data_IF_735145104957
#
_entry.id   IF_735145104957
#
_cell.length_a   1.000
_cell.length_b   1.000
_cell.length_c   1.000
_cell.angle_alpha   90.00
_cell.angle_beta   90.00
_cell.angle_gamma   90.00
#
_symmetry.space_group_name_H-M   'P 1'
#
loop_
_entity.id
_entity.type
_entity.pdbx_description
1 polymer ?
#
# COMPACT_ATOMS: atom_id res chain seq x y z
N UNK A 1 -11.48 -32.20 -10.99
CA UNK A 1 -10.75 -31.82 -10.05
C UNK A 1 -9.84 -30.64 -10.20
N UNK A 2 -9.03 -30.99 -10.82
CA UNK A 2 -8.38 -29.57 -11.12
C UNK A 2 -8.66 -28.50 -11.92
N UNK A 3 -9.79 -28.92 -12.76
CA UNK A 3 -10.19 -27.59 -14.00
C UNK A 3 -11.31 -26.58 -13.31
N UNK A 4 -11.85 -27.17 -11.81
CA UNK A 4 -12.81 -26.59 -11.22
C UNK A 4 -12.32 -25.51 -10.19
N UNK A 5 -10.60 -25.72 -9.81
CA UNK A 5 -9.99 -25.04 -8.91
C UNK A 5 -9.09 -23.77 -9.62
N UNK A 6 -8.68 -24.20 -11.06
CA UNK A 6 -8.62 -22.81 -11.84
C UNK A 6 -9.59 -21.74 -11.98
N UNK A 7 -11.19 -22.36 -12.17
CA UNK A 7 -12.16 -20.90 -11.78
C UNK A 7 -12.28 -20.09 -10.84
N UNK A 8 -11.62 -21.24 -9.32
CA UNK A 8 -12.47 -20.50 -8.47
C UNK A 8 -10.82 -19.35 -7.39
N UNK A 9 -9.52 -19.30 -8.13
CA UNK A 9 -8.86 -18.64 -7.96
C UNK A 9 -8.64 -17.42 -9.06
N UNK A 10 -9.13 -17.84 -10.12
CA UNK A 10 -9.67 -16.66 -11.06
C UNK A 10 -10.46 -15.94 -11.02
N UNK A 11 -12.00 -16.50 -9.93
CA UNK A 11 -12.66 -15.73 -9.60
C UNK A 11 -12.08 -14.59 -8.10
N UNK A 12 -11.76 -15.08 -7.32
CA UNK A 12 -10.76 -14.55 -6.27
C UNK A 12 -9.54 -13.67 -6.98
N UNK A 13 -9.21 -13.90 -7.68
CA UNK A 13 -8.07 -12.89 -8.68
C UNK A 13 -8.52 -11.45 -9.31
N UNK A 14 -10.02 -11.99 -10.17
CA UNK A 14 -10.93 -10.34 -10.50
C UNK A 14 -11.19 -10.13 -9.44
N UNK A 15 -12.17 -10.66 -8.45
CA UNK A 15 -12.73 -9.63 -7.81
C UNK A 15 -11.96 -8.55 -6.66
N UNK A 16 -10.96 -9.72 -6.27
CA UNK A 16 -9.74 -8.87 -5.43
C UNK A 16 -9.28 -7.63 -5.95
N UNK A 17 -8.61 -8.08 -7.60
CA UNK A 17 -8.31 -6.73 -8.41
C UNK A 17 -9.48 -5.28 -8.39
N UNK A 18 -10.57 -6.26 -8.61
CA UNK A 18 -11.60 -4.75 -8.68
C UNK A 18 -11.96 -4.21 -7.29
N UNK A 19 -11.71 -5.04 -6.23
CA UNK A 19 -11.88 -4.16 -4.57
C UNK A 19 -10.91 -3.36 -5.03
N UNK A 20 -9.31 -4.15 -5.27
CA UNK A 20 -8.33 -3.26 -5.06
C UNK A 20 -7.85 -2.20 -5.93
N UNK A 21 -8.83 -1.88 -7.39
CA UNK A 21 -8.80 -0.63 -8.03
C UNK A 21 -9.61 0.41 -7.21
N UNK A 22 -10.91 -0.11 -6.23
CA UNK A 22 -11.22 0.83 -5.44
C UNK A 22 -10.91 1.44 -4.63
N UNK A 23 -10.22 0.57 -3.73
CA UNK A 23 -9.33 1.28 -2.14
C UNK A 23 -8.60 2.31 -2.80
N UNK A 24 -7.93 1.87 -3.78
CA UNK A 24 -6.66 2.89 -4.85
C UNK A 24 -7.23 4.23 -4.88
N UNK A 25 -8.61 4.04 -5.63
CA UNK A 25 -8.92 5.03 -6.15
C UNK A 25 -9.69 5.93 -4.41
N UNK A 26 -9.88 5.28 -3.40
CA UNK A 26 -10.63 5.59 -2.73
C UNK A 26 -9.66 7.12 -1.95
N UNK A 27 -8.78 7.57 -2.38
CA UNK A 27 -8.14 8.87 -1.80
C UNK A 27 -8.95 9.86 -2.85
N UNK A 28 -9.36 9.96 -4.46
CA UNK A 28 -9.87 10.70 -4.98
C UNK A 28 -10.10 11.74 -4.52
N UNK A 29 -11.30 11.86 -3.23
CA UNK A 29 -11.89 13.15 -2.55
C UNK A 29 -11.11 13.99 -2.06
N UNK A 30 -9.81 13.20 -0.89
CA UNK A 30 -8.95 14.15 -0.90
C UNK A 30 -7.99 14.58 -1.40
N UNK A 31 -7.82 14.28 -1.96
CA UNK A 31 -6.59 14.65 -3.37
C UNK A 31 -7.34 16.35 -4.15
N UNK A 32 -8.46 15.78 -4.34
CA UNK A 32 -9.23 16.66 -4.80
C UNK A 32 -9.17 17.87 -4.13
N UNK A 33 -9.88 17.86 -2.80
CA UNK A 33 -9.81 19.01 -1.70
C UNK A 33 -8.39 19.49 -1.98
N UNK A 34 -7.01 18.56 -1.74
CA UNK A 34 -6.18 19.34 -1.97
C UNK A 34 -5.28 20.71 -2.93
N UNK A 35 -6.01 20.06 -4.07
CA UNK A 35 -5.55 20.36 -5.29
C UNK A 35 -6.22 21.81 -5.31
N UNK A 36 -7.74 21.37 -4.78
CA UNK A 36 -8.72 23.00 -4.46
C UNK A 36 -8.14 23.89 -3.76
N UNK A 37 -7.69 23.71 -2.05
CA UNK A 37 -7.37 24.21 -1.65
C UNK A 37 -6.25 24.26 -1.94
N UNK A 38 -5.11 24.25 -2.47
CA UNK A 38 -3.64 24.64 -2.56
C UNK A 38 -2.69 24.13 -1.75
N UNK A 39 -3.10 23.65 -0.48
CA UNK A 39 -2.64 23.04 0.35
C UNK A 39 -3.10 21.52 0.67
N UNK A 40 -2.06 20.93 1.57
CA UNK A 40 -2.46 19.70 2.40
C UNK A 40 -3.22 19.88 3.47
N UNK A 41 -4.28 20.79 4.06
CA UNK A 41 -4.91 21.08 5.18
C UNK A 41 -4.77 19.82 6.44
N UNK A 42 -3.41 19.64 6.39
CA UNK A 42 -3.45 18.71 7.71
C UNK A 42 -3.40 17.54 7.45
N UNK A 43 -3.36 16.84 5.86
CA UNK A 43 -3.75 15.21 5.79
C UNK A 43 -2.26 15.26 5.76
N UNK A 44 -2.09 13.62 5.78
CA UNK A 44 -0.53 13.72 6.15
C UNK A 44 -0.34 12.14 5.22
N UNK A 45 1.13 12.39 4.81
CA UNK A 45 1.91 11.25 3.63
C UNK A 45 1.81 10.03 4.20
N UNK A 46 1.82 9.60 4.76
CA UNK A 46 2.25 8.73 5.34
C UNK A 46 1.59 7.39 5.04
N UNK A 47 0.35 7.68 4.87
CA UNK A 47 -0.97 6.53 4.41
C UNK A 47 -0.21 6.07 2.35
N UNK A 48 0.15 7.30 1.98
CA UNK A 48 0.39 7.01 0.93
C UNK A 48 1.80 6.49 0.38
N UNK A 49 2.75 6.68 1.22
CA UNK A 49 4.23 6.12 0.96
C UNK A 49 4.06 5.03 1.56
N UNK A 50 3.49 4.27 2.69
CA UNK A 50 3.45 3.13 3.06
C UNK A 50 2.65 2.16 2.37
N UNK A 51 1.95 2.90 1.47
CA UNK A 51 0.77 1.81 0.43
C UNK A 51 2.03 1.44 -0.96
N UNK A 52 2.53 2.84 -1.38
CA UNK A 52 3.52 2.74 -2.35
C UNK A 52 4.18 1.63 -1.92
N UNK A 53 5.05 1.56 -1.05
CA UNK A 53 6.23 0.22 -0.53
C UNK A 53 5.57 -1.07 -0.39
N UNK A 54 4.42 -1.21 -0.02
CA UNK A 54 3.34 -2.20 0.01
C UNK A 54 3.86 -2.64 -1.57
N UNK A 55 3.03 -1.74 -2.24
CA UNK A 55 2.75 -2.35 -3.78
C UNK A 55 3.84 -2.30 -4.32
N UNK A 56 4.92 -1.99 -4.14
CA UNK A 56 6.51 -1.82 -4.80
C UNK A 56 7.09 -3.82 -4.26
N UNK A 57 6.65 -3.91 -2.88
CA UNK A 57 7.18 -5.19 -2.50
C UNK A 57 6.08 -6.47 -3.14
N UNK A 58 4.31 -6.05 -3.14
CA UNK A 58 4.01 -7.08 -3.59
C UNK A 58 4.13 -7.38 -5.32
N UNK A 59 4.57 -6.42 -6.21
CA UNK A 59 4.97 -6.35 -7.15
C UNK A 59 6.15 -7.01 -7.24
N UNK A 60 7.25 -6.81 -6.85
CA UNK A 60 8.63 -7.31 -6.74
C UNK A 60 8.20 -8.91 -6.09
N UNK A 61 7.22 -9.66 -5.56
CA UNK A 61 6.74 -10.51 -5.03
C UNK A 61 6.35 -11.32 -6.59
N UNK A 62 5.55 -10.75 -7.09
CA UNK A 62 5.25 -10.55 -8.32
C UNK A 62 5.68 -11.44 -10.05
N UNK A 63 6.83 -10.36 -9.89
CA UNK A 63 7.79 -10.87 -10.47
C UNK A 63 8.89 -12.50 -10.54
N UNK A 64 8.99 -12.21 -9.09
CA UNK A 64 9.45 -13.52 -8.66
C UNK A 64 8.97 -14.92 -9.12
N UNK A 65 7.22 -14.92 -8.70
CA UNK A 65 6.60 -16.03 -8.60
C UNK A 65 5.45 -16.38 -9.82
N UNK A 66 6.04 -17.38 -10.75
CA UNK A 66 5.64 -17.91 -11.96
C UNK A 66 4.01 -17.60 -11.83
N UNK A 67 3.81 -17.36 -12.85
CA UNK A 67 2.36 -17.49 -12.97
C UNK A 67 1.07 -16.34 -12.11
N UNK A 68 1.83 -15.60 -11.85
CA UNK A 68 1.09 -14.35 -10.86
C UNK A 68 1.15 -13.14 -11.32
N UNK A 69 0.64 -13.05 -12.83
CA UNK A 69 -0.40 -12.02 -13.52
C UNK A 69 -1.19 -10.94 -12.73
N UNK A 70 -2.12 -11.56 -11.84
CA UNK A 70 -3.14 -10.88 -11.21
C UNK A 70 -2.68 -9.73 -10.08
N UNK A 71 -1.36 -10.30 -9.22
CA UNK A 71 -0.70 -9.75 -8.37
C UNK A 71 0.00 -8.67 -9.18
N UNK A 72 0.62 -8.66 -10.24
CA UNK A 72 1.83 -7.79 -10.90
C UNK A 72 0.81 -6.43 -11.79
N UNK A 73 0.03 -6.59 -11.89
CA UNK A 73 -1.06 -6.09 -12.52
C UNK A 73 -1.57 -4.77 -11.78
N UNK A 74 -2.38 -5.25 -10.53
CA UNK A 74 -2.97 -4.89 -9.44
C UNK A 74 -1.83 -3.80 -8.36
N UNK A 75 -0.52 -4.51 -8.30
CA UNK A 75 0.12 -3.85 -7.37
C UNK A 75 1.09 -2.42 -8.29
N UNK A 76 1.14 -2.98 -10.06
CA UNK A 76 1.85 -2.06 -10.90
C UNK A 76 0.55 -0.82 -10.64
N UNK A 77 -0.18 -1.09 -11.07
CA UNK A 77 -1.39 0.29 -11.09
C UNK A 77 -1.38 0.93 -10.04
N UNK A 78 -1.58 -0.14 -8.65
CA UNK A 78 -1.26 0.59 -6.73
C UNK A 78 -0.04 1.73 -7.54
N UNK A 79 1.33 1.20 -7.47
CA UNK A 79 1.99 1.74 -7.74
C UNK A 79 2.05 2.97 -7.95
N UNK A 80 1.30 3.09 -10.03
CA UNK A 80 1.17 4.74 -10.10
C UNK A 80 0.38 5.10 -9.15
N UNK A 81 -0.83 4.90 -9.12
CA UNK A 81 -1.81 5.33 -8.48
C UNK A 81 -0.85 6.64 -6.82
N UNK A 82 -0.22 5.73 -6.26
CA UNK A 82 0.59 6.28 -5.18
C UNK A 82 1.64 7.17 -5.19
N UNK A 83 2.21 7.06 -6.56
CA UNK A 83 3.03 8.21 -7.32
C UNK A 83 2.41 9.24 -7.34
N UNK A 84 1.22 9.02 -8.12
CA UNK A 84 0.84 10.75 -8.53
C UNK A 84 0.19 10.44 -7.29
N UNK A 85 -0.78 10.28 -6.16
CA UNK A 85 -1.32 11.19 -5.00
C UNK A 85 0.50 11.64 -4.31
N UNK A 86 1.37 10.61 -4.39
CA UNK A 86 2.75 11.05 -3.17
C UNK A 86 3.01 12.33 -4.23
N UNK A 87 3.23 12.46 -5.35
CA UNK A 87 3.52 13.96 -6.17
C UNK A 87 2.67 15.41 -6.02
N UNK A 88 1.58 14.95 -6.21
CA UNK A 88 0.64 15.74 -5.81
C UNK A 88 0.83 16.25 -4.50
N UNK A 89 1.19 15.44 -3.42
CA UNK A 89 0.86 16.09 -2.30
C UNK A 89 2.27 16.93 -1.84
N UNK A 90 3.47 16.47 -2.27
CA UNK A 90 4.55 16.93 -2.33
C UNK A 90 4.75 18.36 -2.67
N UNK A 91 4.10 18.92 -3.96
CA UNK A 91 3.48 19.93 -4.84
C UNK A 91 3.03 20.79 -3.41
N UNK A 92 1.85 20.41 -2.74
CA UNK A 92 0.76 21.00 -2.34
C UNK A 92 1.27 21.37 -1.00
N UNK A 93 2.20 20.26 -0.39
CA UNK A 93 2.66 20.49 1.07
C UNK A 93 3.62 21.79 1.36
N UNK A 94 3.46 22.08 3.07
CA UNK A 94 4.26 23.00 3.31
C UNK A 94 5.95 22.41 3.52
N UNK A 95 6.79 23.45 3.66
CA UNK A 95 8.37 23.43 3.65
C UNK A 95 8.27 21.89 5.10
N UNK A 96 7.96 21.80 6.19
CA UNK A 96 7.95 21.02 6.62
C UNK A 96 7.07 19.73 6.45
N UNK A 97 6.14 19.74 6.22
CA UNK A 97 5.72 18.68 5.61
C UNK A 97 5.94 17.81 4.27
N UNK A 98 6.61 18.72 3.43
CA UNK A 98 7.20 18.09 2.06
C UNK A 98 8.67 17.63 3.13
N UNK A 99 9.24 18.08 3.17
CA UNK A 99 10.59 17.86 3.71
C UNK A 99 10.38 15.78 4.72
N UNK A 100 9.22 15.89 5.67
CA UNK A 100 8.97 14.66 5.96
C UNK A 100 8.37 13.69 5.03
N UNK A 101 7.79 14.15 4.03
CA UNK A 101 7.45 13.26 2.89
C UNK A 101 8.39 12.45 1.94
N UNK A 102 9.66 13.41 1.73
CA UNK A 102 10.89 13.15 1.21
C UNK A 102 11.51 12.22 2.02
N UNK A 103 11.48 12.51 3.11
CA UNK A 103 12.40 11.45 4.42
C UNK A 103 11.69 10.00 4.00
N UNK A 104 10.18 10.29 4.29
CA UNK A 104 9.57 8.78 4.51
C UNK A 104 9.77 8.38 3.13
N UNK A 105 9.55 8.66 1.63
CA UNK A 105 10.37 8.21 0.45
C UNK A 105 11.05 7.58 1.07
N UNK A 106 12.20 8.23 1.09
CA UNK A 106 14.15 8.03 1.35
C UNK A 106 13.85 6.85 2.05
N UNK A 107 13.46 6.41 3.58
CA UNK A 107 13.44 5.24 4.29
C UNK A 107 12.55 4.03 3.15
N UNK A 108 11.26 4.38 2.65
CA UNK A 108 10.70 3.45 2.04
C UNK A 108 11.44 3.03 0.76
N UNK A 109 12.62 3.47 -0.24
CA UNK A 109 13.12 2.97 -0.88
C UNK A 109 14.30 2.30 -0.55
N UNK A 110 14.58 3.10 0.29
CA UNK A 110 15.87 2.02 1.13
C UNK A 110 15.37 0.73 1.90
N UNK A 111 14.04 0.60 2.28
CA UNK A 111 13.72 -0.55 2.60
C UNK A 111 13.75 -1.44 1.37
N UNK A 112 12.55 -0.89 0.39
CA UNK A 112 12.32 -1.80 -0.67
C UNK A 112 13.56 -2.16 -1.27
N UNK A 113 14.87 -1.46 -1.40
CA UNK A 113 16.29 -1.23 -2.24
C UNK A 113 16.97 -2.89 -1.26
N UNK A 114 16.63 -3.08 -0.27
CA UNK A 114 17.46 -3.72 1.12
C UNK A 114 16.80 -5.80 0.25
N UNK A 115 15.25 -5.13 0.76
CA UNK A 115 14.52 -6.75 0.15
C UNK A 115 15.20 -7.25 -1.31
N UNK A 116 14.88 -6.27 -2.35
CA UNK A 116 15.49 -6.38 -3.48
C UNK A 116 17.01 -6.93 -3.67
N UNK A 117 17.68 -6.41 -2.91
CA UNK A 117 18.99 -6.63 -2.94
C UNK A 117 19.30 -8.44 -2.15
N UNK A 118 18.94 -8.26 -0.70
CA UNK A 118 18.72 -9.37 -0.14
C UNK A 118 17.83 -10.97 -1.54
N UNK A 119 16.82 -10.64 -1.87
CA UNK A 119 16.51 -11.34 -2.88
C UNK A 119 17.05 -11.83 -4.03
N UNK A 120 18.31 -10.86 -4.13
CA UNK A 120 19.51 -11.96 -5.31
C UNK A 120 20.08 -12.77 -4.85
N UNK A 121 20.26 -12.75 -3.80
CA UNK A 121 21.32 -13.82 -3.04
C UNK A 121 20.64 -15.25 -2.54
N UNK A 122 19.21 -14.90 -2.48
CA UNK A 122 18.37 -16.33 -2.56
C UNK A 122 18.28 -16.93 -3.96
N UNK A 123 17.52 -18.12 -3.68
CA UNK A 123 17.33 -19.36 -4.54
C UNK A 123 16.53 -19.87 -4.60
N UNK A 124 15.63 -20.25 -5.56
CA UNK A 124 14.27 -21.18 -5.60
C UNK A 124 13.25 -20.77 -4.59
N UNK A 125 12.77 -21.53 -3.86
CA UNK A 125 11.09 -21.38 -3.48
C UNK A 125 11.22 -20.54 -1.87
N UNK A 126 12.26 -20.45 -1.74
CA UNK A 126 12.72 -19.94 -0.14
C UNK A 126 12.95 -18.23 -0.50
N UNK A 127 13.19 -17.88 -1.64
CA UNK A 127 12.99 -16.50 -2.38
C UNK A 127 11.36 -16.24 -2.12
N UNK A 128 10.65 -17.11 -3.31
CA UNK A 128 9.35 -16.76 -3.44
C UNK A 128 8.85 -16.55 -1.70
N UNK A 129 8.90 -17.64 -0.48
CA UNK A 129 8.24 -17.44 0.61
C UNK A 129 8.77 -16.44 1.14
N UNK A 130 9.79 -16.09 1.50
CA UNK A 130 10.69 -14.93 2.32
C UNK A 130 10.17 -13.72 1.71
N UNK A 131 10.45 -13.28 0.56
CA UNK A 131 9.56 -11.91 0.13
C UNK A 131 8.40 -11.84 0.09
N UNK A 132 7.60 -12.64 -0.22
CA UNK A 132 5.93 -12.88 0.31
C UNK A 132 5.99 -12.80 1.73
N UNK A 133 6.14 -13.18 2.28
CA UNK A 133 6.65 -12.88 3.95
C UNK A 133 6.64 -11.40 4.23
N UNK A 134 7.35 -11.03 3.53
CA UNK A 134 8.29 -9.72 3.81
C UNK A 134 6.87 -8.78 3.34
N UNK A 135 6.25 -9.01 2.07
CA UNK A 135 5.07 -8.04 1.66
C UNK A 135 4.05 -7.98 2.02
N UNK A 136 3.88 -9.83 3.43
CA UNK A 136 2.61 -9.62 3.76
C UNK A 136 2.83 -8.52 5.39
N UNK A 137 3.59 -8.58 5.63
CA UNK A 137 4.06 -7.80 7.30
C UNK A 137 3.89 -6.59 6.76
N UNK A 138 4.62 -5.92 6.02
CA UNK A 138 4.39 -4.79 5.76
C UNK A 138 3.12 -4.29 5.22
N UNK A 139 2.29 -5.24 4.28
CA UNK A 139 1.05 -4.38 3.89
C UNK A 139 0.10 -4.91 5.10
N UNK A 140 0.07 -6.01 6.43
CA UNK A 140 -0.71 -5.69 7.28
C UNK A 140 -0.69 -4.50 8.27
N UNK A 141 0.65 -3.51 8.33
CA UNK A 141 0.57 -2.12 8.90
C UNK A 141 -0.14 -0.87 7.87
N UNK A 142 -0.23 -1.55 6.95
CA UNK A 142 -1.20 -0.25 6.64
C UNK A 142 -2.62 -0.21 6.87
N UNK A 143 -3.25 -1.12 7.49
CA UNK A 143 -4.59 -1.28 8.07
C UNK A 143 -4.60 -1.17 9.71
N UNK A 144 -3.28 -0.39 10.17
CA UNK A 144 -3.30 0.41 11.32
C UNK A 144 -3.90 2.05 11.52
N UNK A 145 -3.99 2.92 10.31
CA UNK A 145 -4.60 3.69 10.27
C UNK A 145 -5.90 3.55 10.29
N UNK A 146 -6.98 2.85 9.63
CA UNK A 146 -8.18 2.57 9.22
C UNK A 146 -8.61 1.93 10.93
N UNK A 147 -7.68 1.24 11.89
CA UNK A 147 -8.17 0.94 13.02
C UNK A 147 -7.99 1.66 14.27
N UNK A 148 -7.09 2.70 13.93
CA UNK A 148 -6.83 3.64 14.77
C UNK A 148 -8.00 4.85 14.47
N UNK A 149 -8.71 5.02 13.38
CA UNK A 149 -10.34 5.33 12.87
C UNK A 149 -11.16 4.40 13.78
N UNK A 150 -11.54 3.99 13.69
CA UNK A 150 -12.79 2.53 14.41
C UNK A 150 -12.22 2.64 15.52
N UNK A 151 -11.19 2.09 16.77
CA UNK A 151 -10.95 2.68 18.11
C UNK A 151 -11.09 4.52 18.29
N UNK A 152 -10.75 5.24 17.56
CA UNK A 152 -11.42 6.63 17.71
C UNK A 152 -13.18 7.15 17.85
N UNK A 153 -13.59 6.26 16.37
CA UNK A 153 -15.18 5.90 16.76
C UNK A 153 -15.97 5.80 17.76
N UNK A 154 -15.77 4.56 18.28
CA UNK A 154 -15.94 3.82 19.13
C UNK A 154 -16.17 4.51 20.23
N UNK A 155 -14.69 5.43 21.19
CA UNK A 155 -14.88 6.12 22.05
C UNK A 155 -16.03 7.25 21.97
N UNK A 156 -15.87 7.45 20.60
CA UNK A 156 -16.41 9.00 20.36
C UNK A 156 -17.99 8.26 20.66
N UNK A 157 -18.76 7.31 20.39
CA UNK A 157 -19.96 7.03 20.07
C UNK A 157 -20.12 6.41 21.83
N UNK A 158 -19.35 6.13 22.47
CA UNK A 158 -19.27 5.77 23.81
C UNK A 158 -19.67 4.55 24.13
N UNK A 159 -19.13 3.32 22.95
CA UNK A 159 -19.02 1.72 22.79
C UNK A 159 -17.91 0.87 23.75
N UNK A 160 -16.99 1.90 24.23
CA UNK A 160 -15.86 1.13 24.83
C UNK A 160 -15.24 2.37 25.65
N UNK A 161 -15.12 1.93 26.69
CA UNK A 161 -14.64 2.95 28.15
C UNK A 161 -13.24 2.52 28.24
N UNK A 162 -12.30 3.60 28.43
CA UNK A 162 -10.80 3.27 28.52
C UNK A 162 -10.80 2.36 30.33
N UNK A 163 -10.16 1.40 29.97
CA UNK A 163 -9.30 1.10 31.34
C UNK A 163 -8.78 2.19 31.82
N UNK A 164 -8.95 2.77 33.37
CA UNK A 164 -8.06 3.51 34.54
C UNK A 164 -6.69 2.67 33.83
#
# INVERSE_FOLDING_TARGET
>A
MAIQALSLETIFAVLGNFFSVLVYLAPIPTFTRIYREKSTIGYQSMPYITTLLASMLWLLYGCIKLNSLPIITINAFGCVVEIIYTSIFIYYATRQARIYTLILLGVAIVQFSIVLITSFFMIGIDKIIIVGLISMVFSTTVFAAPLAVVKKLMFMFGLYELPK
#
